data_IF_884309935502
#
_entry.id   IF_884309935502
#
_cell.length_a   1.000
_cell.length_b   1.000
_cell.length_c   1.000
_cell.angle_alpha   90.00
_cell.angle_beta   90.00
_cell.angle_gamma   90.00
#
_symmetry.space_group_name_H-M   'P 1'
#
loop_
_entity.id
_entity.type
_entity.pdbx_description
1 polymer ?
#
# COMPACT_ATOMS: atom_id res chain seq x y z
N UNK A 1 22.16 -34.98 16.49
CA UNK A 1 22.38 -33.19 15.75
C UNK A 1 22.37 -33.80 14.45
N UNK A 2 21.91 -32.91 13.50
CA UNK A 2 22.33 -32.92 11.89
C UNK A 2 22.23 -31.43 11.49
N UNK A 3 23.15 -31.03 10.49
CA UNK A 3 23.58 -29.81 10.01
C UNK A 3 23.46 -28.84 11.47
N UNK A 4 24.04 -29.04 12.68
CA UNK A 4 24.47 -28.08 13.84
C UNK A 4 22.65 -27.76 14.25
N UNK A 5 21.54 -28.46 14.01
CA UNK A 5 20.10 -28.55 14.73
C UNK A 5 19.64 -29.45 15.03
N UNK A 6 18.71 -29.19 16.24
CA UNK A 6 18.33 -30.19 17.23
C UNK A 6 19.09 -30.82 18.24
N UNK A 7 18.87 -31.85 18.86
CA UNK A 7 19.19 -32.37 19.96
C UNK A 7 20.71 -33.47 20.07
N UNK A 8 21.47 -33.30 20.54
CA UNK A 8 22.25 -34.03 20.12
C UNK A 8 22.51 -35.31 20.96
N UNK A 9 21.89 -35.88 21.90
CA UNK A 9 20.82 -37.46 22.29
C UNK A 9 19.47 -36.93 22.67
N UNK A 10 18.17 -37.92 22.01
CA UNK A 10 17.11 -37.95 22.51
C UNK A 10 16.64 -38.02 23.76
N UNK A 11 17.88 -39.06 24.26
CA UNK A 11 17.79 -39.24 25.95
C UNK A 11 18.00 -38.37 27.07
N UNK A 12 16.90 -38.41 27.99
CA UNK A 12 17.22 -37.15 28.83
C UNK A 12 16.30 -36.14 28.70
N UNK A 13 15.66 -35.51 26.92
CA UNK A 13 14.96 -34.76 27.17
C UNK A 13 13.06 -34.82 27.10
N UNK A 14 12.56 -36.10 27.14
CA UNK A 14 11.19 -36.81 27.60
C UNK A 14 10.08 -36.79 26.22
N UNK A 15 11.35 -36.46 25.47
CA UNK A 15 10.32 -36.84 23.76
C UNK A 15 11.47 -37.85 22.84
N UNK A 16 11.23 -37.78 21.72
CA UNK A 16 11.36 -38.51 20.57
C UNK A 16 12.13 -38.82 19.84
N UNK A 17 12.79 -37.06 20.12
CA UNK A 17 13.71 -36.16 19.34
C UNK A 17 13.41 -35.74 17.55
N UNK A 18 12.23 -36.03 17.47
CA UNK A 18 11.79 -35.28 16.00
C UNK A 18 11.85 -33.74 15.31
N UNK A 19 12.47 -33.85 14.82
CA UNK A 19 12.77 -32.39 14.83
C UNK A 19 12.03 -31.88 12.82
N UNK A 20 11.24 -30.57 12.81
CA UNK A 20 11.06 -30.49 11.95
C UNK A 20 11.54 -28.84 11.38
N UNK A 21 11.54 -28.46 10.19
CA UNK A 21 12.07 -27.40 9.83
C UNK A 21 11.22 -26.13 9.93
N UNK A 22 11.09 -24.98 10.04
CA UNK A 22 10.26 -23.87 10.40
C UNK A 22 10.00 -23.38 8.93
N UNK A 23 8.00 -23.94 8.50
CA UNK A 23 7.68 -23.45 7.10
C UNK A 23 7.53 -22.02 7.25
N UNK A 24 7.33 -21.24 8.14
CA UNK A 24 7.53 -19.77 8.22
C UNK A 24 8.46 -18.96 8.75
N UNK A 25 9.75 -19.53 8.22
CA UNK A 25 10.91 -18.74 8.72
C UNK A 25 11.26 -18.35 7.16
N UNK A 26 11.12 -16.84 7.14
CA UNK A 26 11.80 -15.91 6.08
C UNK A 26 13.26 -15.72 6.08
N UNK A 27 13.92 -16.50 5.30
CA UNK A 27 15.28 -16.13 5.21
C UNK A 27 15.69 -14.42 5.37
N UNK A 28 16.15 -14.13 6.43
CA UNK A 28 16.25 -12.84 6.04
C UNK A 28 17.50 -12.44 4.74
N UNK A 29 17.55 -11.57 3.82
CA UNK A 29 18.84 -11.29 2.50
C UNK A 29 19.73 -10.53 3.90
N UNK A 30 20.52 -11.88 3.59
CA UNK A 30 21.94 -11.29 3.97
C UNK A 30 22.36 -9.99 3.29
N UNK A 31 22.21 -8.75 3.65
CA UNK A 31 22.35 -7.31 3.44
C UNK A 31 24.54 -7.64 3.15
N UNK A 32 24.54 -8.04 2.12
CA UNK A 32 26.30 -7.72 2.38
C UNK A 32 26.22 -6.51 2.25
N UNK A 33 26.65 -5.71 3.55
CA UNK A 33 26.84 -4.12 3.21
C UNK A 33 27.99 -3.83 2.95
N UNK A 34 28.17 -3.99 1.87
CA UNK A 34 29.32 -3.35 0.72
C UNK A 34 29.19 -1.94 1.21
N UNK A 35 30.43 -1.57 1.97
CA UNK A 35 30.04 0.06 2.65
C UNK A 35 30.74 0.56 0.71
N UNK A 36 30.16 0.48 0.24
CA UNK A 36 30.13 1.58 -0.95
C UNK A 36 29.27 2.98 -0.59
N UNK A 37 30.15 3.80 -0.17
CA UNK A 37 29.89 5.19 -0.42
C UNK A 37 29.24 5.74 -0.95
N UNK A 38 27.73 5.99 -0.06
CA UNK A 38 26.78 7.05 -0.78
C UNK A 38 26.79 7.46 -1.69
N UNK A 39 27.10 7.12 -3.19
CA UNK A 39 26.99 8.15 -4.27
C UNK A 39 25.83 8.11 -4.60
N UNK A 40 24.89 9.88 -4.40
CA UNK A 40 23.98 10.39 -3.78
C UNK A 40 22.52 10.43 -4.58
N UNK A 41 22.26 8.48 -5.43
CA UNK A 41 20.92 9.02 -5.59
C UNK A 41 20.82 7.46 -5.55
N UNK A 42 21.22 6.26 -4.76
CA UNK A 42 21.04 5.15 -4.29
C UNK A 42 20.37 5.12 -3.34
N UNK A 43 19.47 6.26 -2.40
CA UNK A 43 18.67 5.55 -0.99
C UNK A 43 17.07 5.60 -1.51
N UNK A 44 17.12 5.04 -2.85
CA UNK A 44 15.29 4.91 -3.45
C UNK A 44 16.00 3.51 -3.87
N UNK A 45 15.95 2.92 -2.85
CA UNK A 45 15.73 1.35 -2.89
C UNK A 45 14.13 1.25 -3.70
N UNK A 46 14.20 0.49 -4.90
CA UNK A 46 13.59 0.69 -5.58
C UNK A 46 12.06 0.50 -5.34
N UNK A 47 10.85 2.20 -5.52
CA UNK A 47 10.04 1.86 -4.92
C UNK A 47 8.91 1.08 -5.81
N UNK A 48 8.44 -0.10 -5.73
CA UNK A 48 7.97 -0.92 -6.27
C UNK A 48 6.82 -0.06 -6.65
N UNK A 49 6.35 0.08 -7.66
CA UNK A 49 5.39 1.06 -8.23
C UNK A 49 3.97 0.36 -7.22
N UNK A 50 3.60 1.33 -7.10
CA UNK A 50 1.81 1.06 -5.93
C UNK A 50 1.08 0.41 -6.59
N UNK A 51 0.39 -0.99 -6.82
CA UNK A 51 -0.27 -1.70 -7.34
C UNK A 51 -1.69 -0.80 -7.93
N UNK A 52 -1.96 -0.33 -8.86
CA UNK A 52 -2.99 0.27 -9.98
C UNK A 52 -4.58 0.35 -8.76
N UNK A 53 -4.92 -1.30 -8.26
CA UNK A 53 -5.66 -1.60 -7.99
C UNK A 53 -6.28 -0.60 -6.48
N UNK A 54 -4.78 -0.60 -5.68
CA UNK A 54 -4.97 0.03 -4.16
C UNK A 54 -5.25 1.39 -4.32
N UNK A 55 -4.19 1.99 -5.47
CA UNK A 55 -4.30 3.16 -5.85
C UNK A 55 -5.61 3.40 -6.34
N UNK A 56 -6.54 2.86 -7.08
CA UNK A 56 -7.90 3.09 -7.70
C UNK A 56 -8.90 3.14 -6.50
N UNK A 57 -8.89 1.97 -5.46
CA UNK A 57 -9.55 1.89 -4.51
C UNK A 57 -9.45 2.80 -3.58
N UNK A 58 -7.73 3.50 -3.55
CA UNK A 58 -7.74 4.76 -2.09
C UNK A 58 -8.45 6.26 -2.62
N UNK A 59 -8.50 6.03 -4.25
CA UNK A 59 -9.14 7.06 -4.55
C UNK A 59 -10.57 7.20 -4.50
N UNK A 60 -11.00 6.34 -4.99
CA UNK A 60 -12.82 5.61 -4.47
C UNK A 60 -12.93 5.91 -3.18
N UNK A 61 -12.16 5.88 -1.98
CA UNK A 61 -12.49 5.94 -1.08
C UNK A 61 -12.16 6.96 -0.22
N UNK A 62 -11.45 8.33 -0.45
CA UNK A 62 -11.27 9.29 -0.82
C UNK A 62 -12.43 10.46 -1.14
N UNK A 63 -12.89 9.69 -2.38
CA UNK A 63 -14.23 10.12 -3.12
C UNK A 63 -15.52 10.15 -2.05
N UNK A 64 -16.12 9.02 -1.48
CA UNK A 64 -16.85 8.85 -0.66
C UNK A 64 -16.37 9.18 0.58
N UNK A 65 -15.56 9.48 1.36
CA UNK A 65 -15.11 9.85 2.72
C UNK A 65 -15.88 11.45 2.89
N UNK A 66 -15.34 12.42 1.20
CA UNK A 66 -15.52 13.30 0.81
C UNK A 66 -17.34 13.61 1.24
N UNK A 67 -17.85 12.70 0.84
CA UNK A 67 -19.04 12.73 0.37
C UNK A 67 -20.22 12.72 1.98
N UNK A 68 -19.59 11.99 3.04
CA UNK A 68 -19.56 11.67 3.92
C UNK A 68 -19.76 12.72 4.60
N UNK A 69 -18.70 13.02 4.43
CA UNK A 69 -18.37 14.62 5.16
C UNK A 69 -19.50 16.06 5.44
N UNK A 70 -19.71 15.83 3.83
CA UNK A 70 -20.44 16.64 3.44
C UNK A 70 -22.26 16.51 3.99
N UNK A 71 -22.43 15.23 3.32
CA UNK A 71 -23.76 15.17 3.93
C UNK A 71 -23.84 15.31 5.96
N UNK A 72 -22.80 14.89 6.83
CA UNK A 72 -22.69 15.30 8.12
C UNK A 72 -22.98 16.87 7.80
N UNK A 73 -22.08 17.47 7.37
CA UNK A 73 -21.94 19.10 7.61
C UNK A 73 -23.66 19.89 6.85
N UNK A 74 -24.16 19.10 6.05
CA UNK A 74 -25.19 19.48 5.39
C UNK A 74 -26.53 19.28 6.66
N UNK A 75 -26.39 17.84 7.61
CA UNK A 75 -27.26 17.60 8.49
C UNK A 75 -27.09 19.12 9.54
N UNK A 76 -26.28 18.83 10.04
CA UNK A 76 -25.84 20.14 10.82
C UNK A 76 -25.65 21.32 10.83
N UNK A 77 -26.24 21.49 9.24
CA UNK A 77 -26.60 23.07 8.77
C UNK A 77 -28.16 23.48 8.75
N UNK A 78 -29.00 22.20 9.15
CA UNK A 78 -30.63 21.61 9.14
C UNK A 78 -31.08 21.60 7.76
N UNK A 79 -30.43 21.09 6.63
CA UNK A 79 -31.17 20.74 5.23
C UNK A 79 -32.22 20.03 5.49
N UNK A 80 -33.24 19.78 4.25
CA UNK A 80 -34.13 18.45 4.21
C UNK A 80 -33.20 17.38 3.59
N UNK A 81 -33.47 16.33 3.12
CA UNK A 81 -33.07 14.98 2.93
C UNK A 81 -33.13 15.54 1.62
N UNK A 82 -34.01 16.05 0.87
CA UNK A 82 -34.41 16.42 -0.80
C UNK A 82 -33.03 17.24 -0.99
N UNK A 83 -32.26 17.95 -0.21
CA UNK A 83 -31.65 19.04 -0.81
C UNK A 83 -30.42 18.21 -0.14
N UNK A 84 -30.04 18.11 0.31
CA UNK A 84 -28.83 17.33 0.87
C UNK A 84 -29.16 16.10 -0.43
N UNK A 85 -29.44 14.94 -0.52
CA UNK A 85 -29.72 14.25 -1.90
C UNK A 85 -29.28 14.65 -3.42
N UNK A 86 -30.09 15.88 -3.55
CA UNK A 86 -29.09 17.04 -4.84
C UNK A 86 -27.56 17.30 -5.07
N UNK A 87 -27.38 17.76 -3.42
CA UNK A 87 -25.94 18.10 -3.25
C UNK A 87 -25.18 17.35 -3.54
N UNK A 88 -25.68 15.92 -2.94
CA UNK A 88 -24.40 15.11 -2.73
C UNK A 88 -24.12 14.28 -4.22
N UNK A 89 -25.32 14.31 -5.12
CA UNK A 89 -25.46 13.88 -6.13
C UNK A 89 -24.58 15.20 -7.52
N UNK A 90 -24.30 16.09 -7.10
CA UNK A 90 -23.63 17.51 -7.65
C UNK A 90 -22.15 16.84 -7.54
N UNK A 91 -22.30 16.87 -5.94
CA UNK A 91 -20.77 16.90 -5.41
C UNK A 91 -19.92 15.74 -5.85
N UNK A 92 -20.76 14.13 -6.10
CA UNK A 92 -20.16 13.22 -6.75
C UNK A 92 -19.60 13.21 -7.58
N UNK A 93 -20.25 13.96 -9.00
CA UNK A 93 -20.26 14.20 -10.35
C UNK A 93 -19.08 15.03 -10.68
N UNK A 94 -19.02 16.53 -9.29
CA UNK A 94 -17.94 17.16 -9.32
C UNK A 94 -16.37 16.68 -9.22
N UNK A 95 -16.69 15.63 -8.51
CA UNK A 95 -15.15 15.19 -7.62
C UNK A 95 -14.91 13.76 -8.47
N UNK A 96 -16.00 12.92 -8.99
CA UNK A 96 -15.71 12.13 -10.29
C UNK A 96 -14.81 12.84 -11.26
N UNK A 97 -15.54 13.88 -11.51
CA UNK A 97 -14.74 14.49 -12.76
C UNK A 97 -13.03 15.18 -12.61
N UNK A 98 -13.20 15.64 -11.26
CA UNK A 98 -11.48 15.86 -10.96
C UNK A 98 -10.40 14.78 -11.03
N UNK A 99 -11.59 13.62 -10.20
CA UNK A 99 -10.37 12.36 -10.23
C UNK A 99 -10.12 12.32 -11.57
N UNK A 100 -10.87 11.99 -12.66
CA UNK A 100 -10.51 11.88 -13.73
C UNK A 100 -9.54 12.82 -14.52
N UNK A 101 -9.56 14.35 -14.12
CA UNK A 101 -8.46 15.00 -14.75
C UNK A 101 -7.45 14.84 -14.35
N UNK A 102 -7.12 14.47 -13.07
CA UNK A 102 -5.83 14.01 -12.27
C UNK A 102 -5.15 12.85 -12.51
N UNK A 103 -6.13 11.34 -13.82
CA UNK A 103 -5.43 10.53 -14.29
C UNK A 103 -4.64 11.04 -15.78
N UNK A 104 -5.75 11.73 -15.99
CA UNK A 104 -4.69 12.25 -17.69
C UNK A 104 -3.37 13.05 -17.66
N UNK A 105 -3.69 13.78 -16.43
CA UNK A 105 -1.83 14.66 -15.87
C UNK A 105 -1.32 13.96 -15.89
N UNK A 106 -1.23 13.13 -14.72
CA UNK A 106 -0.49 11.82 -14.64
C UNK A 106 0.23 10.98 -15.27
N UNK A 107 -0.91 10.66 -16.32
CA UNK A 107 -0.39 9.72 -17.31
C UNK A 107 0.82 10.25 -18.63
N UNK A 108 0.49 11.92 -18.75
CA UNK A 108 1.45 12.38 -19.24
C UNK A 108 2.73 13.13 -19.16
N UNK A 109 3.30 12.61 -18.29
CA UNK A 109 4.68 13.61 -17.44
C UNK A 109 5.51 12.41 -17.47
N UNK A 110 5.12 10.85 -17.83
CA UNK A 110 5.92 10.06 -17.64
C UNK A 110 6.82 9.27 -19.36
N UNK A 111 6.25 10.33 -20.46
CA UNK A 111 6.66 10.07 -21.77
C UNK A 111 7.88 10.85 -22.16
N UNK A 112 8.24 11.58 -21.75
CA UNK A 112 9.57 12.25 -22.13
C UNK A 112 10.61 11.24 -21.89
N UNK A 113 10.77 9.80 -22.45
CA UNK A 113 12.20 9.34 -22.86
C UNK A 113 13.18 10.70 -23.89
N UNK A 114 14.66 11.33 -23.54
CA UNK A 114 15.19 11.82 -24.13
C UNK A 114 15.48 10.63 -25.34
N UNK A 115 15.49 11.38 -26.31
CA UNK A 115 16.44 11.62 -27.79
C UNK A 115 17.79 12.36 -27.67
N UNK A 116 18.91 11.60 -27.67
CA UNK A 116 20.24 11.67 -28.00
C UNK A 116 21.12 10.20 -27.62
#
# INVERSE_FOLDING_TARGET
MYNGIGLQTPRGSGTNGYIQTNKFFVRPKSAKVETKAFEGDQGTGGVKRANREILEHDRKRQIQLKLVILEEKLIDQGYTDDEISQKLDEARKNLEAAATAEETSVGRSGTTKNKY
#
